data_IF_032269085285
#
_entry.id   IF_032269085285
#
_cell.length_a   1.000
_cell.length_b   1.000
_cell.length_c   1.000
_cell.angle_alpha   90.00
_cell.angle_beta   90.00
_cell.angle_gamma   90.00
#
_symmetry.space_group_name_H-M   'P 1'
#
loop_
_entity.id
_entity.type
_entity.pdbx_description
1 polymer ?
#
# COMPACT_ATOMS: atom_id res chain seq x y z
N UNK A 1 -31.03 -48.18 -41.49
CA UNK A 1 -32.65 -47.11 -41.93
C UNK A 1 -32.35 -46.06 -41.26
N UNK A 2 -31.61 -44.79 -42.40
CA UNK A 2 -32.28 -44.28 -43.13
C UNK A 2 -33.31 -42.91 -42.39
N UNK A 3 -33.49 -41.34 -42.43
CA UNK A 3 -33.69 -40.98 -42.66
C UNK A 3 -33.40 -39.30 -42.10
N UNK A 4 -32.60 -38.44 -42.99
CA UNK A 4 -32.71 -37.22 -43.49
C UNK A 4 -33.24 -35.87 -42.84
N UNK A 5 -31.90 -35.22 -43.75
CA UNK A 5 -31.72 -33.30 -43.62
C UNK A 5 -32.82 -32.56 -43.42
N UNK A 6 -33.15 -31.58 -43.17
CA UNK A 6 -33.80 -30.57 -43.75
C UNK A 6 -33.14 -29.16 -43.55
N UNK A 7 -32.40 -28.58 -44.34
CA UNK A 7 -31.84 -27.07 -44.12
C UNK A 7 -32.68 -26.61 -44.65
N UNK A 8 -32.86 -25.36 -43.73
CA UNK A 8 -33.95 -23.91 -44.49
C UNK A 8 -32.90 -22.78 -44.36
N UNK A 9 -32.25 -22.76 -45.47
CA UNK A 9 -31.73 -21.04 -45.73
C UNK A 9 -33.00 -20.20 -45.88
N UNK A 10 -32.98 -18.73 -45.33
CA UNK A 10 -33.52 -18.09 -45.68
C UNK A 10 -32.64 -16.23 -46.00
N UNK A 11 -32.34 -16.26 -47.08
CA UNK A 11 -31.87 -15.16 -47.40
C UNK A 11 -32.72 -13.55 -47.24
N UNK A 12 -31.56 -12.73 -46.63
CA UNK A 12 -31.93 -11.08 -47.17
C UNK A 12 -32.78 -10.19 -47.56
N UNK A 13 -32.29 -9.01 -47.11
CA UNK A 13 -32.87 -7.62 -47.86
C UNK A 13 -32.47 -6.65 -47.58
N UNK A 14 -31.50 -6.02 -47.96
CA UNK A 14 -30.94 -4.77 -48.43
C UNK A 14 -31.75 -3.57 -48.54
N UNK A 15 -32.03 -2.64 -47.54
CA UNK A 15 -33.04 -1.29 -48.45
C UNK A 15 -31.69 -0.11 -48.06
N UNK A 16 -30.87 0.38 -48.96
CA UNK A 16 -30.39 1.32 -49.26
C UNK A 16 -31.49 2.62 -49.61
N UNK A 17 -31.18 3.86 -48.59
CA UNK A 17 -32.11 5.59 -49.02
C UNK A 17 -31.08 6.13 -48.64
N UNK A 18 -30.56 6.82 -49.93
CA UNK A 18 -29.95 7.78 -49.72
C UNK A 18 -30.89 8.97 -49.95
N UNK A 19 -30.89 10.13 -49.09
CA UNK A 19 -31.37 11.33 -49.37
C UNK A 19 -29.70 12.27 -49.15
N UNK A 20 -29.55 12.90 -49.98
CA UNK A 20 -29.07 14.02 -49.93
C UNK A 20 -29.72 15.72 -49.87
N UNK A 21 -29.36 16.22 -48.58
CA UNK A 21 -29.80 17.64 -47.98
C UNK A 21 -28.67 17.97 -47.90
N UNK A 22 -27.77 19.13 -48.28
CA UNK A 22 -27.34 20.41 -47.97
C UNK A 22 -28.14 21.13 -47.43
N UNK A 23 -27.13 21.46 -46.25
CA UNK A 23 -27.59 22.98 -45.28
C UNK A 23 -26.81 23.14 -43.86
N UNK A 24 -25.82 23.92 -44.51
CA UNK A 24 -24.86 24.65 -43.42
C UNK A 24 -25.42 25.17 -42.07
N UNK A 25 -25.08 24.53 -40.81
CA UNK A 25 -24.92 25.59 -39.72
C UNK A 25 -23.79 24.42 -38.54
N UNK A 26 -22.42 25.87 -38.50
CA UNK A 26 -21.82 25.51 -36.94
C UNK A 26 -22.47 25.44 -35.94
N UNK A 27 -22.19 24.06 -35.48
CA UNK A 27 -22.25 23.68 -33.62
C UNK A 27 -21.38 22.78 -33.68
N UNK A 28 -20.48 22.87 -32.94
CA UNK A 28 -19.67 21.76 -32.81
C UNK A 28 -20.04 21.39 -31.13
N UNK A 29 -21.11 20.58 -31.05
CA UNK A 29 -20.92 19.75 -29.80
C UNK A 29 -19.82 18.76 -29.32
N UNK A 30 -19.20 18.90 -28.40
CA UNK A 30 -18.12 18.32 -27.75
C UNK A 30 -19.05 17.02 -27.45
N UNK A 31 -18.48 15.90 -28.06
CA UNK A 31 -18.80 14.00 -27.79
C UNK A 31 -18.19 13.71 -26.94
N UNK A 32 -18.88 14.09 -25.80
CA UNK A 32 -18.52 13.22 -24.87
C UNK A 32 -18.23 11.89 -24.66
N UNK A 33 -16.92 10.99 -25.10
CA UNK A 33 -16.55 9.71 -24.87
C UNK A 33 -16.87 9.04 -23.37
N UNK A 34 -18.10 9.14 -23.47
CA UNK A 34 -18.34 8.29 -22.06
C UNK A 34 -17.46 6.84 -22.36
N UNK A 35 -16.05 6.74 -21.48
CA UNK A 35 -15.54 5.75 -21.53
C UNK A 35 -16.07 4.48 -21.13
N UNK A 36 -16.47 3.10 -22.16
CA UNK A 36 -17.11 2.44 -22.01
C UNK A 36 -16.36 1.44 -20.34
N UNK A 37 -17.30 1.11 -19.54
CA UNK A 37 -17.23 0.59 -18.46
C UNK A 37 -16.43 -0.81 -18.64
N UNK A 38 -15.46 -1.02 -18.12
CA UNK A 38 -14.63 -2.39 -18.17
C UNK A 38 -16.05 -3.99 -18.23
N UNK A 39 -16.16 -4.73 -18.76
CA UNK A 39 -17.02 -5.73 -18.61
C UNK A 39 -16.46 -6.22 -17.02
N UNK A 40 -17.51 -6.85 -16.19
CA UNK A 40 -16.65 -7.22 -14.74
C UNK A 40 -16.78 -8.22 -15.03
N UNK A 41 -15.09 -8.80 -14.64
CA UNK A 41 -14.76 -10.59 -14.49
C UNK A 41 -15.79 -11.69 -14.07
N UNK A 42 -15.39 -12.50 -13.88
CA UNK A 42 -15.85 -13.89 -13.89
C UNK A 42 -15.49 -13.67 -12.70
N UNK A 43 -16.52 -14.81 -11.43
CA UNK A 43 -15.87 -14.79 -10.37
C UNK A 43 -14.48 -15.43 -10.00
N UNK A 44 -13.74 -14.91 -9.35
CA UNK A 44 -12.13 -15.12 -8.70
C UNK A 44 -11.62 -14.13 -7.75
N UNK A 45 -10.54 -14.82 -7.05
CA UNK A 45 -10.05 -14.57 -6.15
C UNK A 45 -8.40 -13.98 -6.07
N UNK A 46 -8.59 -12.92 -5.94
CA UNK A 46 -7.17 -12.32 -5.75
C UNK A 46 -6.65 -12.36 -4.59
N UNK A 47 -5.02 -12.64 -4.07
CA UNK A 47 -4.24 -12.94 -2.93
C UNK A 47 -3.60 -11.84 -3.10
N UNK A 48 -3.55 -10.67 -1.96
CA UNK A 48 -2.87 -9.56 -1.60
C UNK A 48 -2.03 -9.67 -0.04
N UNK A 49 -0.86 -9.31 -0.55
CA UNK A 49 0.20 -9.38 0.79
C UNK A 49 0.61 -7.58 0.72
N UNK A 50 -0.12 -7.11 1.88
CA UNK A 50 -0.26 -5.80 1.83
C UNK A 50 0.65 -5.38 3.14
N UNK A 51 1.18 -4.37 3.39
CA UNK A 51 2.38 -3.53 4.98
C UNK A 51 1.02 -3.15 5.88
N UNK A 52 1.52 -3.67 6.78
CA UNK A 52 0.21 -4.03 8.32
C UNK A 52 -0.68 -2.12 8.29
N UNK A 53 0.23 -1.27 7.49
CA UNK A 53 0.00 0.75 7.83
C UNK A 53 -0.83 0.61 6.49
N UNK A 54 -1.04 -0.55 5.47
CA UNK A 54 -2.16 -0.66 4.66
C UNK A 54 -3.29 -1.32 5.28
N UNK A 55 -3.93 -1.80 6.37
CA UNK A 55 -4.63 -2.44 6.97
C UNK A 55 -6.04 -1.63 6.52
N UNK A 56 -5.90 -0.64 7.44
CA UNK A 56 -7.70 0.24 7.38
C UNK A 56 -8.39 0.75 5.87
N UNK A 57 -7.02 1.26 5.11
CA UNK A 57 -7.20 1.89 4.40
C UNK A 57 -7.53 0.89 2.73
N UNK A 58 -7.08 -0.20 2.72
CA UNK A 58 -7.54 -1.42 1.99
C UNK A 58 -9.24 -1.60 2.08
N UNK A 59 -9.14 -1.82 3.61
CA UNK A 59 -10.98 -1.75 3.71
C UNK A 59 -11.57 -1.06 2.70
N UNK A 60 -11.55 0.05 2.35
CA UNK A 60 -12.40 1.31 1.75
C UNK A 60 -11.84 1.14 0.37
N UNK A 61 -10.71 1.07 -0.16
CA UNK A 61 -10.01 0.36 -1.46
C UNK A 61 -10.50 -0.70 -1.83
N UNK A 62 -10.87 -1.55 -1.28
CA UNK A 62 -11.78 -3.18 -2.21
C UNK A 62 -13.07 -2.46 -2.01
N UNK A 63 -13.60 -1.81 -0.98
CA UNK A 63 -14.90 -1.90 -1.10
C UNK A 63 -15.55 -0.80 -2.59
N UNK A 64 -14.69 0.18 -2.71
CA UNK A 64 -14.51 0.65 -4.02
C UNK A 64 -14.87 0.06 -5.35
N UNK A 65 -13.32 -0.69 -5.65
CA UNK A 65 -13.13 -1.52 -6.23
C UNK A 65 -14.19 -2.58 -7.02
N UNK A 66 -15.16 -3.13 -5.50
CA UNK A 66 -15.71 -4.45 -5.53
C UNK A 66 -17.01 -3.15 -6.43
N UNK A 67 -17.38 -1.74 -6.86
CA UNK A 67 -18.62 -1.10 -7.47
C UNK A 67 -18.26 -1.54 -8.64
N UNK A 68 -17.44 -1.38 -9.38
CA UNK A 68 -16.77 -2.02 -10.68
C UNK A 68 -16.84 -3.58 -11.25
N UNK A 69 -16.19 -4.32 -10.04
CA UNK A 69 -15.73 -5.68 -10.25
C UNK A 69 -16.21 -6.45 -9.00
N UNK A 70 -17.60 -6.90 -8.91
CA UNK A 70 -18.50 -6.77 -8.30
C UNK A 70 -18.24 -8.70 -7.64
N UNK A 71 -17.47 -9.43 -8.49
CA UNK A 71 -17.32 -10.59 -9.19
C UNK A 71 -15.68 -11.04 -8.40
N UNK A 72 -14.70 -9.89 -8.12
CA UNK A 72 -13.46 -10.10 -7.95
C UNK A 72 -13.44 -10.10 -6.08
N UNK A 73 -13.21 -11.36 -5.69
CA UNK A 73 -12.90 -11.40 -4.05
C UNK A 73 -11.30 -10.78 -3.83
N UNK A 74 -11.20 -9.76 -3.40
CA UNK A 74 -9.75 -9.70 -2.97
C UNK A 74 -9.28 -9.82 -1.43
N UNK A 75 -8.63 -10.59 -0.88
CA UNK A 75 -8.34 -11.45 0.18
C UNK A 75 -6.78 -10.99 0.50
N UNK A 76 -6.81 -10.33 1.64
CA UNK A 76 -5.73 -8.95 2.04
C UNK A 76 -5.13 -9.81 3.37
N UNK A 77 -3.78 -10.17 3.23
CA UNK A 77 -2.56 -10.49 4.62
C UNK A 77 -2.13 -9.05 4.77
N UNK A 78 -2.09 -8.91 6.10
CA UNK A 78 -1.20 -7.87 6.81
C UNK A 78 -0.32 -7.68 7.43
N UNK A 79 1.17 -7.61 7.00
CA UNK A 79 2.03 -7.87 8.58
C UNK A 79 3.15 -6.88 8.08
N UNK A 80 4.27 -7.18 8.25
CA UNK A 80 5.50 -6.16 8.03
C UNK A 80 6.11 -6.63 6.90
N UNK A 81 6.29 -5.39 6.20
CA UNK A 81 6.72 -6.38 4.38
C UNK A 81 7.86 -6.84 4.21
N UNK A 82 8.96 -7.07 5.49
CA UNK A 82 9.90 -7.85 5.40
C UNK A 82 8.61 -9.47 5.94
N UNK A 83 8.42 -9.75 6.72
CA UNK A 83 7.83 -11.12 7.21
C UNK A 83 6.90 -11.63 5.89
N UNK A 84 6.24 -10.31 4.94
CA UNK A 84 4.89 -10.90 4.11
C UNK A 84 6.09 -11.31 2.80
N UNK A 85 7.41 -10.40 2.66
CA UNK A 85 8.22 -10.92 1.33
C UNK A 85 9.27 -12.21 1.91
N UNK A 86 9.61 -12.74 2.90
CA UNK A 86 10.19 -13.80 3.00
C UNK A 86 8.72 -15.16 2.50
N UNK A 87 7.43 -14.99 3.26
CA UNK A 87 6.41 -15.78 2.71
C UNK A 87 6.61 -15.75 1.32
N UNK A 88 6.45 -14.76 0.51
CA UNK A 88 6.69 -14.61 -0.77
C UNK A 88 8.07 -15.65 -1.31
N UNK A 89 9.02 -15.17 -1.02
CA UNK A 89 10.74 -16.27 -1.53
C UNK A 89 10.10 -17.69 -0.87
N UNK A 90 9.42 -17.72 0.21
CA UNK A 90 9.31 -19.28 0.84
C UNK A 90 7.99 -20.10 -0.12
N UNK A 91 7.45 -19.36 -1.24
CA UNK A 91 6.31 -19.87 -1.92
C UNK A 91 5.01 -19.45 -1.38
N UNK A 92 4.71 -19.21 -0.49
CA UNK A 92 3.17 -18.93 -0.16
C UNK A 92 2.59 -17.82 -1.56
N UNK A 93 1.38 -18.27 -1.73
CA UNK A 93 0.32 -17.99 -3.24
C UNK A 93 -0.06 -16.48 -2.76
N UNK A 94 0.65 -15.30 -3.43
CA UNK A 94 0.32 -14.00 -3.50
C UNK A 94 0.46 -13.37 -4.80
N UNK A 95 -0.38 -12.83 -5.24
CA UNK A 95 -1.09 -12.27 -6.48
C UNK A 95 -0.19 -11.08 -6.59
N UNK A 96 -0.79 -10.06 -5.47
CA UNK A 96 -0.36 -8.57 -5.75
C UNK A 96 0.69 -8.23 -3.87
N UNK A 97 1.81 -8.00 -4.66
CA UNK A 97 2.98 -6.88 -3.19
C UNK A 97 2.40 -5.56 -2.86
N UNK A 98 2.28 -5.41 -2.19
CA UNK A 98 2.40 -3.61 -1.74
C UNK A 98 3.11 -3.25 -0.49
N UNK A 99 3.86 -3.08 -0.43
CA UNK A 99 5.05 -3.02 0.33
C UNK A 99 5.12 -1.17 0.82
N UNK A 100 5.89 -1.06 2.12
CA UNK A 100 6.04 -0.28 2.62
C UNK A 100 7.15 0.52 2.55
N UNK A 101 8.03 0.36 1.62
CA UNK A 101 9.38 0.20 1.01
C UNK A 101 9.69 -0.45 -0.26
N UNK A 102 10.65 0.33 -0.74
CA UNK A 102 11.30 -0.35 -2.52
C UNK A 102 12.01 -1.26 -1.74
N UNK A 103 12.99 -1.56 -0.32
CA UNK A 103 14.10 -2.23 -0.47
C UNK A 103 13.33 -3.84 -0.70
N UNK A 104 12.45 -3.99 0.10
CA UNK A 104 11.22 -5.31 0.23
C UNK A 104 11.04 -6.40 -1.59
N UNK A 105 10.40 -4.85 -1.91
CA UNK A 105 10.44 -5.02 -3.60
C UNK A 105 11.53 -5.10 -4.69
N UNK A 106 12.39 -4.08 -4.43
CA UNK A 106 13.93 -4.55 -5.16
C UNK A 106 13.92 -5.54 -4.89
N UNK A 107 14.25 -6.60 -3.55
CA UNK A 107 14.66 -8.00 -3.35
C UNK A 107 14.09 -8.63 -4.19
N UNK A 108 12.42 -9.03 -4.47
CA UNK A 108 11.60 -9.80 -4.83
C UNK A 108 12.11 -9.70 -6.20
N UNK A 109 12.25 -8.17 -6.91
CA UNK A 109 12.33 -8.41 -8.21
C UNK A 109 13.72 -8.39 -9.00
N UNK A 110 14.96 -7.85 -8.24
CA UNK A 110 16.07 -7.81 -9.03
C UNK A 110 16.75 -9.06 -8.55
N UNK A 111 16.87 -9.43 -7.48
CA UNK A 111 17.58 -11.04 -6.82
C UNK A 111 16.63 -11.96 -6.86
N UNK A 112 15.45 -12.18 -6.85
CA UNK A 112 14.78 -13.57 -6.73
C UNK A 112 13.94 -13.78 -8.39
N UNK A 113 13.61 -12.80 -8.60
CA UNK A 113 12.71 -12.45 -10.44
C UNK A 113 11.38 -12.63 -9.95
N UNK A 114 10.43 -12.87 -8.74
CA UNK A 114 9.33 -12.94 -8.44
C UNK A 114 8.73 -11.63 -8.50
N UNK A 115 8.73 -10.98 -8.91
CA UNK A 115 7.41 -9.63 -9.88
C UNK A 115 7.33 -9.93 -11.43
N UNK A 116 5.97 -9.30 -12.02
CA UNK A 116 5.90 -9.90 -12.83
C UNK A 116 6.75 -8.20 -13.74
N UNK A 117 7.50 -8.60 -14.66
CA UNK A 117 7.77 -7.01 -15.34
C UNK A 117 6.89 -6.42 -15.80
N UNK A 118 7.16 -5.00 -15.29
CA UNK A 118 6.22 -3.86 -16.51
C UNK A 118 4.88 -3.71 -15.09
N UNK A 119 4.51 -3.90 -14.34
CA UNK A 119 3.42 -4.20 -13.07
C UNK A 119 3.87 -3.09 -11.69
N UNK A 120 5.13 -3.21 -11.33
CA UNK A 120 5.59 -2.30 -10.53
C UNK A 120 5.25 -0.77 -10.48
N UNK A 121 4.27 -0.36 -9.45
CA UNK A 121 4.03 1.24 -9.41
C UNK A 121 4.40 1.94 -8.46
N UNK A 122 4.81 2.68 -7.86
CA UNK A 122 4.80 3.60 -6.94
C UNK A 122 3.41 4.31 -6.57
N UNK A 123 2.66 4.22 -5.44
CA UNK A 123 1.70 4.15 -5.18
C UNK A 123 1.16 5.77 -4.57
N UNK A 124 1.84 5.43 -2.94
CA UNK A 124 1.92 6.89 -1.89
C UNK A 124 3.09 6.78 -1.36
N UNK A 125 2.94 7.79 -0.84
CA UNK A 125 4.36 8.32 0.21
C UNK A 125 3.67 8.02 1.54
N UNK A 126 4.71 8.39 2.39
CA UNK A 126 4.04 8.46 3.64
C UNK A 126 5.01 9.30 4.81
N UNK A 127 5.09 9.50 5.79
CA UNK A 127 5.68 10.27 7.16
C UNK A 127 5.58 9.55 8.40
N UNK A 128 6.96 9.06 8.84
CA UNK A 128 7.37 8.55 10.43
C UNK A 128 6.68 9.76 11.25
N UNK A 129 5.78 9.86 12.05
CA UNK A 129 5.86 10.40 13.10
C UNK A 129 6.10 9.99 14.62
N UNK A 130 6.70 10.87 15.51
CA UNK A 130 7.00 10.93 16.59
C UNK A 130 5.65 11.01 17.56
N UNK A 131 5.02 9.57 18.10
CA UNK A 131 3.43 9.68 18.78
C UNK A 131 3.02 9.36 20.05
N UNK A 132 2.52 10.10 21.25
CA UNK A 132 2.22 9.72 22.50
C UNK A 132 0.87 9.44 22.54
N UNK A 133 0.71 8.95 23.59
CA UNK A 133 -1.21 8.54 23.94
C UNK A 133 -1.74 9.79 24.71
N UNK A 134 -2.78 10.20 24.37
CA UNK A 134 -3.37 11.27 25.15
C UNK A 134 -3.49 11.23 26.09
N UNK A 135 -3.25 12.38 26.78
CA UNK A 135 -2.73 12.64 28.39
C UNK A 135 -1.53 11.80 29.27
N UNK A 136 -0.62 11.72 28.26
CA UNK A 136 0.67 11.05 28.96
C UNK A 136 1.67 11.75 29.94
N UNK A 137 1.16 13.36 29.51
CA UNK A 137 2.28 14.68 30.56
C UNK A 137 3.85 14.01 29.85
N UNK A 138 4.12 13.88 28.50
CA UNK A 138 5.17 13.44 28.32
C UNK A 138 6.05 14.38 28.40
N UNK A 139 7.44 14.57 28.57
CA UNK A 139 8.21 15.86 27.97
C UNK A 139 9.13 15.65 26.59
N UNK A 140 8.48 14.46 25.84
CA UNK A 140 9.13 14.31 24.42
C UNK A 140 8.17 15.51 23.41
N UNK A 141 9.07 16.46 23.25
CA UNK A 141 8.65 16.80 21.92
C UNK A 141 8.66 16.70 19.92
N UNK A 142 9.54 15.75 20.51
CA UNK A 142 9.74 14.71 18.79
C UNK A 142 11.15 13.77 19.04
N UNK A 143 11.48 13.58 17.98
CA UNK A 143 12.68 12.91 17.63
C UNK A 143 13.60 13.00 17.81
N UNK A 144 14.37 13.86 18.49
CA UNK A 144 15.86 14.63 18.52
C UNK A 144 15.93 14.71 19.99
N UNK A 145 14.86 14.67 20.93
CA UNK A 145 14.49 14.10 22.31
C UNK A 145 13.99 13.13 22.55
N UNK A 146 13.57 12.44 22.05
CA UNK A 146 12.63 10.82 22.60
C UNK A 146 13.54 9.91 23.56
N UNK A 147 15.02 10.13 23.91
CA UNK A 147 15.07 9.60 24.88
C UNK A 147 14.98 10.19 26.45
N UNK A 148 14.10 11.24 26.33
CA UNK A 148 13.75 11.49 27.73
C UNK A 148 12.23 10.75 27.67
N UNK A 149 11.98 9.92 27.21
CA UNK A 149 10.71 9.41 27.01
C UNK A 149 10.94 8.34 28.46
N UNK A 150 10.48 7.80 29.06
CA UNK A 150 10.12 6.83 30.15
C UNK A 150 10.13 5.31 29.68
N UNK A 151 9.69 5.32 28.62
CA UNK A 151 9.65 3.96 27.51
C UNK A 151 9.23 4.61 26.28
N UNK A 152 9.84 3.84 25.34
CA UNK A 152 9.73 3.58 23.72
C UNK A 152 9.02 2.40 23.20
N UNK A 153 7.90 2.52 22.03
CA UNK A 153 7.54 1.56 21.35
C UNK A 153 8.45 1.69 19.99
N UNK A 154 9.32 0.81 19.38
CA UNK A 154 9.49 0.96 18.24
C UNK A 154 9.90 0.07 17.34
N UNK A 155 9.94 -0.28 16.60
CA UNK A 155 9.74 -1.39 15.28
C UNK A 155 10.89 -2.13 14.61
N UNK A 156 11.00 -3.20 14.88
CA UNK A 156 11.87 -3.91 14.72
C UNK A 156 12.84 -3.21 13.38
N UNK A 157 14.01 -2.71 12.99
CA UNK A 157 15.00 -2.56 12.14
C UNK A 157 14.96 -2.83 10.78
N UNK A 158 14.41 -4.47 10.31
CA UNK A 158 13.52 -5.11 9.31
C UNK A 158 12.30 -4.23 8.80
N UNK A 159 11.49 -4.23 9.82
CA UNK A 159 10.07 -3.38 9.63
C UNK A 159 10.22 -1.82 8.73
N UNK A 160 10.10 -1.79 7.51
CA UNK A 160 10.05 -0.37 6.98
C UNK A 160 10.12 1.08 8.18
N UNK A 161 9.16 0.80 8.96
CA UNK A 161 8.99 2.05 9.92
C UNK A 161 10.00 1.75 10.78
N UNK A 162 10.76 1.27 11.25
CA UNK A 162 12.04 0.84 12.40
C UNK A 162 13.09 0.89 11.29
N UNK A 163 13.49 0.74 10.49
CA UNK A 163 14.27 1.37 8.98
C UNK A 163 14.38 2.58 8.51
N UNK A 164 13.06 3.57 8.58
CA UNK A 164 13.13 5.07 8.66
C UNK A 164 13.21 5.67 9.83
N UNK A 165 12.73 5.02 11.03
CA UNK A 165 13.37 5.82 12.49
C UNK A 165 14.58 5.36 12.39
N UNK A 166 15.27 4.46 11.98
CA UNK A 166 17.05 4.02 12.34
C UNK A 166 17.63 5.27 11.46
N UNK A 167 17.10 5.53 10.23
CA UNK A 167 18.02 6.12 9.26
C UNK A 167 17.65 7.58 9.76
N UNK A 168 16.69 8.11 10.39
CA UNK A 168 16.29 9.38 10.91
C UNK A 168 17.17 10.12 11.96
N UNK A 169 17.50 8.70 13.15
CA UNK A 169 18.11 9.07 14.14
C UNK A 169 19.44 9.12 13.52
N UNK A 170 19.76 8.53 12.36
CA UNK A 170 21.43 8.26 12.19
C UNK A 170 21.23 9.86 11.25
N UNK A 171 20.67 10.17 10.39
CA UNK A 171 20.97 11.69 10.10
C UNK A 171 20.41 12.63 10.96
N UNK A 172 19.74 12.43 11.85
CA UNK A 172 20.13 13.58 13.41
C UNK A 172 21.45 13.72 13.76
N UNK A 173 22.07 12.69 13.86
CA UNK A 173 23.42 12.32 14.37
C UNK A 173 23.21 11.70 15.81
N UNK A 174 21.92 11.32 15.95
CA UNK A 174 21.52 10.27 17.39
C UNK A 174 22.36 8.81 17.61
N UNK A 175 23.05 8.30 16.40
CA UNK A 175 23.32 7.45 15.96
C UNK A 175 24.16 6.97 15.15
N UNK A 176 25.26 6.48 15.08
CA UNK A 176 26.27 5.85 14.23
C UNK A 176 25.95 5.95 12.88
N UNK A 177 26.53 6.66 11.57
CA UNK A 177 26.88 5.92 10.54
C UNK A 177 27.26 4.25 10.01
N UNK A 178 25.93 3.58 9.46
CA UNK A 178 26.48 2.32 8.90
C UNK A 178 26.06 2.32 7.80
N UNK A 179 26.89 1.19 6.87
CA UNK A 179 26.17 0.92 5.72
C UNK A 179 24.60 0.42 5.33
N UNK A 180 24.09 -0.23 6.76
CA UNK A 180 22.92 -0.52 6.30
C UNK A 180 22.07 -0.44 8.06
N UNK A 181 21.50 0.58 7.73
CA UNK A 181 20.70 1.23 9.07
C UNK A 181 20.24 0.23 9.72
N UNK A 182 19.39 -0.69 8.83
CA UNK A 182 18.23 -1.71 9.16
C UNK A 182 19.06 -2.97 10.04
N UNK A 183 20.31 -2.75 10.12
CA UNK A 183 20.79 -3.58 11.53
C UNK A 183 21.43 -3.10 12.83
N UNK A 184 21.25 -1.84 12.78
CA UNK A 184 21.35 -1.11 13.90
C UNK A 184 19.93 -1.71 15.24
N UNK A 185 20.62 -2.26 15.93
CA UNK A 185 19.96 -3.27 16.89
C UNK A 185 18.93 -2.53 17.95
N UNK A 186 18.20 -2.68 18.34
CA UNK A 186 17.76 -1.95 19.59
C UNK A 186 18.53 -1.90 20.67
N UNK A 187 19.27 -2.37 21.37
CA UNK A 187 20.40 -2.37 22.06
C UNK A 187 21.44 -0.99 22.18
N UNK A 188 21.95 -1.09 20.57
CA UNK A 188 22.10 0.00 20.64
C UNK A 188 21.67 1.23 20.16
N UNK A 189 20.26 1.43 19.58
CA UNK A 189 19.66 2.33 19.73
C UNK A 189 19.22 2.71 21.60
N UNK A 190 19.28 1.57 22.48
CA UNK A 190 18.87 2.29 23.77
C UNK A 190 20.31 2.74 24.51
N UNK A 191 21.35 2.43 23.65
CA UNK A 191 22.43 2.61 24.86
C UNK A 191 22.60 4.26 24.43
N UNK A 192 22.43 4.55 22.75
CA UNK A 192 22.81 5.77 22.57
C UNK A 192 21.96 7.19 23.01
N UNK A 193 20.32 6.47 23.47
CA UNK A 193 19.41 7.34 24.03
C UNK A 193 19.35 7.15 25.39
N UNK A 194 20.61 7.22 26.41
CA UNK A 194 20.90 6.91 27.53
C UNK A 194 20.03 5.73 28.32
N UNK A 195 19.67 4.80 28.03
CA UNK A 195 19.26 3.43 28.63
C UNK A 195 18.01 3.50 28.66
N UNK A 196 16.95 4.34 27.67
CA UNK A 196 15.55 4.33 27.92
C UNK A 196 15.22 2.48 27.76
N UNK A 197 14.11 2.32 28.00
CA UNK A 197 13.21 1.42 27.99
C UNK A 197 12.80 1.29 26.82
N UNK A 198 13.24 0.28 25.75
CA UNK A 198 12.64 0.19 24.70
C UNK A 198 11.77 -1.45 24.12
N UNK A 199 10.74 -1.24 23.93
CA UNK A 199 9.69 -1.91 23.19
C UNK A 199 10.00 -2.73 22.19
N UNK A 200 10.54 -4.07 21.88
CA UNK A 200 10.74 -3.75 19.89
C UNK A 200 9.43 -4.66 19.84
N UNK A 201 8.68 -4.17 18.27
CA UNK A 201 7.57 -4.54 18.02
C UNK A 201 7.98 -5.15 16.46
N UNK A 202 7.13 -6.20 16.49
CA UNK A 202 7.04 -7.07 14.50
C UNK A 202 6.36 -6.16 13.82
N UNK A 203 5.53 -5.33 14.16
CA UNK A 203 5.10 -4.29 12.66
C UNK A 203 4.63 -3.19 13.57
N UNK A 204 4.35 -1.97 12.61
CA UNK A 204 3.74 -0.63 12.82
C UNK A 204 2.44 -0.66 14.12
N UNK A 205 1.10 -1.82 13.32
CA UNK A 205 0.30 -1.92 14.28
C UNK A 205 0.87 -2.03 15.14
N UNK A 206 1.50 -2.91 16.07
CA UNK A 206 2.05 -3.49 17.61
C UNK A 206 2.68 -2.03 18.15
N UNK A 207 3.49 -1.39 17.44
CA UNK A 207 3.71 0.16 18.24
C UNK A 207 2.79 1.15 18.39
N UNK A 208 1.76 1.03 17.49
CA UNK A 208 0.21 2.42 17.22
C UNK A 208 -0.32 1.48 18.76
N UNK A 209 -0.57 0.18 18.78
CA UNK A 209 -1.48 -0.09 20.16
C UNK A 209 -0.48 0.19 20.93
N UNK A 210 0.44 -0.55 21.07
CA UNK A 210 1.08 -0.33 22.18
C UNK A 210 1.32 1.16 22.58
N UNK A 211 1.48 2.27 22.38
CA UNK A 211 1.61 3.69 22.56
C UNK A 211 -0.26 3.80 22.89
N UNK A 212 -0.95 3.66 21.79
CA UNK A 212 -2.49 3.83 22.16
C UNK A 212 -3.00 3.36 23.34
N UNK A 213 -2.86 2.38 23.56
CA UNK A 213 -2.91 1.72 25.06
C UNK A 213 -2.40 2.18 26.39
N UNK A 214 -1.51 3.15 26.15
CA UNK A 214 -0.10 3.49 27.18
C UNK A 214 0.71 2.29 27.91
N UNK A 215 0.76 1.00 27.24
CA UNK A 215 1.77 0.73 27.27
C UNK A 215 3.37 1.08 27.28
N UNK A 216 3.83 1.62 26.32
CA UNK A 216 4.86 2.54 26.34
C UNK A 216 4.06 4.42 26.25
N UNK A 217 5.21 5.05 26.25
CA UNK A 217 4.68 6.40 26.34
C UNK A 217 4.74 6.98 25.58
N UNK A 218 6.02 6.63 24.39
CA UNK A 218 6.02 7.14 23.23
C UNK A 218 6.57 6.06 21.76
N UNK A 219 6.05 6.60 20.91
CA UNK A 219 6.44 5.43 19.54
C UNK A 219 6.87 5.90 18.47
N UNK A 220 7.41 5.11 17.05
CA UNK A 220 6.97 5.65 16.11
C UNK A 220 6.64 5.43 15.21
N UNK A 221 5.34 5.44 14.70
CA UNK A 221 4.80 5.05 13.45
C UNK A 221 4.55 5.80 12.52
N UNK A 222 3.99 5.69 11.24
CA UNK A 222 3.34 6.25 10.37
C UNK A 222 2.49 7.36 9.92
N UNK A 223 2.16 8.52 9.58
CA UNK A 223 1.01 9.11 9.80
C UNK A 223 -0.63 8.80 9.37
N UNK A 224 -0.24 7.61 8.71
CA UNK A 224 -1.43 7.37 8.18
C UNK A 224 -1.79 5.81 9.43
N UNK A 225 -0.91 5.76 10.13
CA UNK A 225 -1.37 4.96 11.15
C UNK A 225 -2.07 5.68 12.24
N UNK A 226 -2.26 7.21 12.37
CA UNK A 226 -3.08 7.70 13.32
C UNK A 226 -4.14 8.01 13.11
N UNK A 227 -4.74 7.75 11.44
CA UNK A 227 -6.16 7.48 11.32
C UNK A 227 -6.85 7.14 12.20
N UNK A 228 -8.34 7.17 12.60
CA UNK A 228 -9.23 6.52 13.78
C UNK A 228 -8.35 6.92 15.12
N UNK A 229 -7.30 7.24 15.16
CA UNK A 229 -6.71 7.02 16.68
C UNK A 229 -6.54 8.33 17.31
N UNK A 230 -7.31 9.54 16.65
CA UNK A 230 -7.34 10.86 16.80
C UNK A 230 -7.75 11.09 18.49
N UNK A 231 -8.22 10.22 19.10
CA UNK A 231 -8.91 10.52 20.24
C UNK A 231 -8.31 9.57 21.33
N UNK A 232 -7.03 9.05 20.96
CA UNK A 232 -5.94 7.86 21.68
C UNK A 232 -4.45 8.65 21.14
N UNK A 233 -4.09 9.23 20.43
CA UNK A 233 -2.47 9.33 20.09
C UNK A 233 -2.54 11.27 20.25
N UNK A 234 -1.88 11.00 19.95
CA UNK A 234 -1.14 12.08 19.89
C UNK A 234 0.41 12.48 19.13
N UNK A 235 0.41 13.38 18.02
CA UNK A 235 1.43 13.64 17.41
C UNK A 235 2.23 14.69 17.70
N UNK A 236 3.23 14.37 18.10
CA UNK A 236 4.41 14.93 18.72
C UNK A 236 5.71 15.66 17.54
N UNK A 237 5.82 14.79 16.54
CA UNK A 237 6.44 15.28 15.39
C UNK A 237 5.96 14.68 14.06
N UNK A 238 5.65 14.97 13.05
CA UNK A 238 6.24 14.48 12.12
C UNK A 238 7.24 14.67 11.91
N UNK A 239 8.20 13.82 11.30
CA UNK A 239 9.98 13.44 10.91
C UNK A 239 9.58 14.18 9.86
N UNK A 240 11.07 15.09 9.36
CA UNK A 240 11.45 15.72 7.91
C UNK A 240 11.50 14.33 7.01
N UNK A 241 11.17 14.78 6.18
CA UNK A 241 11.52 13.60 4.80
C UNK A 241 13.42 14.05 4.69
N UNK A 242 13.82 15.16 4.91
CA UNK A 242 15.27 15.65 4.96
C UNK A 242 16.08 14.03 5.99
N UNK A 243 15.43 13.75 7.01
CA UNK A 243 16.03 12.51 7.71
C UNK A 243 15.70 11.45 7.34
N UNK A 244 14.24 11.37 7.05
CA UNK A 244 13.95 9.82 6.76
C UNK A 244 14.36 8.82 5.24
N UNK A 245 14.55 10.50 4.23
CA UNK A 245 13.77 10.23 2.84
C UNK A 245 12.66 9.78 3.05
N UNK A 246 11.77 9.86 1.64
CA UNK A 246 10.56 9.62 0.76
C UNK A 246 10.21 8.35 1.48
N UNK A 247 9.24 8.08 1.52
CA UNK A 247 8.46 6.45 2.04
C UNK A 247 7.46 6.28 1.16
N UNK A 248 8.50 5.72 0.11
CA UNK A 248 7.56 5.82 -0.72
C UNK A 248 6.97 3.64 -0.77
N UNK A 249 5.42 3.86 -1.18
CA UNK A 249 5.05 1.99 -0.89
C UNK A 249 4.85 1.51 -2.69
N UNK A 250 5.56 1.01 -2.98
CA UNK A 250 5.35 0.21 -4.47
C UNK A 250 4.38 -1.10 -4.17
N UNK A 251 3.79 -0.95 -5.42
CA UNK A 251 2.98 -2.15 -5.69
C UNK A 251 3.26 -3.19 -6.85
N UNK A 252 2.78 -4.23 -6.62
CA UNK A 252 3.06 -5.31 -8.24
C UNK A 252 2.53 -6.22 -8.09
N UNK A 253 2.62 -7.32 -9.14
CA UNK A 253 2.09 -8.58 -9.53
C UNK A 253 3.27 -9.18 -9.01
N UNK A 254 3.43 -10.28 -8.40
CA UNK A 254 3.69 -11.53 -7.87
C UNK A 254 3.83 -12.90 -9.06
N UNK A 255 4.87 -13.32 -8.98
CA UNK A 255 4.76 -14.55 -10.02
C UNK A 255 4.11 -15.40 -8.59
N UNK A 256 2.95 -16.08 -9.07
CA UNK A 256 1.64 -17.01 -8.25
C UNK A 256 2.18 -18.07 -9.61
N UNK A 257 2.40 -19.42 -9.15
CA UNK A 257 2.52 -20.46 -10.21
C UNK A 257 0.97 -21.23 -10.32
N UNK A 258 0.36 -21.13 -8.97
CA UNK A 258 -0.54 -21.65 -8.91
C UNK A 258 -2.48 -20.53 -9.30
N UNK A 259 -2.23 -19.18 -9.64
CA UNK A 259 -2.74 -18.80 -10.31
C UNK A 259 -3.16 -18.85 -11.59
N UNK A 260 -4.08 -18.74 -12.40
CA UNK A 260 -4.59 -18.84 -13.23
C UNK A 260 -4.94 -17.54 -14.29
N UNK A 261 -5.22 -17.45 -15.86
CA UNK A 261 -5.13 -16.62 -15.92
C UNK A 261 -6.44 -15.41 -15.99
N UNK A 262 -7.46 -15.83 -15.66
CA UNK A 262 -8.40 -14.65 -14.96
C UNK A 262 -7.92 -14.52 -13.71
N UNK A 263 -7.21 -15.11 -12.92
CA UNK A 263 -6.58 -14.35 -11.41
C UNK A 263 -5.83 -13.36 -11.92
N UNK A 264 -4.78 -13.87 -12.73
CA UNK A 264 -3.83 -12.96 -13.13
C UNK A 264 -4.13 -11.48 -13.39
N UNK A 265 -5.30 -11.37 -14.73
CA UNK A 265 -5.83 -10.44 -15.17
C UNK A 265 -6.59 -9.47 -13.70
N UNK A 266 -7.16 -9.98 -13.11
CA UNK A 266 -8.21 -9.31 -12.13
C UNK A 266 -7.04 -9.31 -10.89
N UNK A 267 -5.87 -9.20 -10.60
CA UNK A 267 -4.76 -8.84 -9.74
C UNK A 267 -4.00 -7.51 -10.65
N UNK A 268 -3.82 -7.34 -12.12
CA UNK A 268 -3.26 -6.70 -13.04
C UNK A 268 -5.09 -5.66 -12.58
N UNK A 269 -5.51 -5.76 -13.20
CA UNK A 269 -7.22 -5.17 -12.40
C UNK A 269 -6.86 -4.19 -11.25
N UNK A 270 -6.26 -4.68 -10.52
CA UNK A 270 -6.88 -4.27 -9.34
C UNK A 270 -5.70 -3.33 -8.65
N UNK A 271 -4.24 -4.09 -9.83
CA UNK A 271 -3.14 -2.82 -9.32
C UNK A 271 -3.56 -1.15 -10.16
N UNK A 272 -3.85 -2.03 -11.48
CA UNK A 272 -4.21 -0.33 -12.15
C UNK A 272 -5.36 0.40 -11.68
N UNK A 273 -6.51 0.19 -10.73
CA UNK A 273 -7.52 0.81 -9.84
C UNK A 273 -6.86 1.02 -8.81
N UNK A 274 -5.18 0.79 -7.76
CA UNK A 274 -4.90 1.34 -6.94
C UNK A 274 -3.87 2.76 -7.13
N UNK A 275 -3.55 2.20 -8.57
CA UNK A 275 -2.98 3.84 -8.90
C UNK A 275 -3.54 4.86 -9.58
N UNK A 276 -5.09 4.45 -9.38
CA UNK A 276 -6.35 5.70 -10.57
C UNK A 276 -6.35 6.80 -8.97
N UNK A 277 -6.93 7.92 -9.78
CA UNK A 277 -7.27 9.10 -8.97
C UNK A 277 -8.51 8.86 -8.13
N UNK A 278 -9.54 7.92 -8.25
CA UNK A 278 -10.27 6.96 -6.80
C UNK A 278 -9.36 6.41 -6.22
N UNK A 279 -8.99 5.73 -6.38
CA UNK A 279 -7.91 4.93 -5.17
C UNK A 279 -7.18 6.14 -4.55
N UNK A 280 -6.32 7.23 -5.51
CA UNK A 280 -5.78 8.78 -4.52
C UNK A 280 -6.72 9.41 -3.78
N UNK A 281 -7.67 9.32 -4.04
CA UNK A 281 -9.39 9.91 -3.13
C UNK A 281 -8.93 9.68 -2.19
N UNK A 282 -8.79 8.06 -1.95
CA UNK A 282 -9.28 7.44 -0.67
C UNK A 282 -7.83 7.56 0.04
N UNK A 283 -6.60 7.20 -0.12
CA UNK A 283 -5.25 7.31 0.27
C UNK A 283 -5.29 8.11 1.10
N UNK A 284 -6.05 9.75 0.26
CA UNK A 284 -5.43 10.76 1.31
C UNK A 284 -6.24 10.91 2.64
N UNK A 285 -7.16 10.48 1.93
CA UNK A 285 -8.21 10.60 3.16
C UNK A 285 -8.12 9.73 4.50
N UNK A 286 -6.87 8.85 4.07
CA UNK A 286 -6.46 7.97 5.08
C UNK A 286 -4.52 8.49 5.58
N UNK A 287 -4.60 9.59 5.33
CA UNK A 287 -3.15 10.39 5.76
C UNK A 287 -1.85 9.40 4.80
N UNK A 288 -2.20 9.34 3.68
CA UNK A 288 -1.16 8.90 2.67
C UNK A 288 -0.80 10.21 2.17
N UNK A 289 0.07 10.32 1.22
CA UNK A 289 0.71 11.64 0.60
C UNK A 289 0.80 10.63 -1.08
N UNK A 290 0.07 11.53 -1.79
CA UNK A 290 -0.27 10.61 -3.53
C UNK A 290 0.64 11.12 -4.44
N UNK A 291 1.88 12.51 -4.17
CA UNK A 291 2.57 13.12 -4.75
C UNK A 291 3.65 12.14 -4.79
N UNK A 292 3.82 11.28 -5.10
CA UNK A 292 4.71 10.61 -5.89
C UNK A 292 5.33 10.07 -7.70
N UNK A 293 6.97 10.57 -7.07
CA UNK A 293 7.47 10.35 -8.61
C UNK A 293 8.01 9.17 -8.75
#
# INVERSE_FOLDING_TARGET
>A
MKKKCVCVLLSAAMAMTMFAGCGNNKDQAAGETEAAAAEPFEATTVTVFAAKSLNTVMEELIAEYNKTQPNVSIVGSYDSSGILMTQIEEGAACDVFFSAAQKQMDQLQDQDGLVIDGTRHNVVNNQVCVVTYKGSGTAVTGLSDIGNAKSIALADGSVPVGKYTRQAMVNAGMLDKVDDVSQITTTEIQNALGGVDINECANVGAVTSAVAEGSNEVGTVYYSDTYGFEDRLEILEKVSYNLTGNVIYPVAQIVNNEADELEQSAAEDFINFLVSDDAKTIFQKYYFDTDVE
#
